data_IF_873012716107
#
_entry.id   IF_873012716107
#
_cell.length_a   1.000
_cell.length_b   1.000
_cell.length_c   1.000
_cell.angle_alpha   90.00
_cell.angle_beta   90.00
_cell.angle_gamma   90.00
#
_symmetry.space_group_name_H-M   'P 1'
#
loop_
_entity.id
_entity.type
_entity.pdbx_description
1 polymer ?
#
# COMPACT_ATOMS: atom_id res chain seq x y z
N UNK A 1 -2.09 15.34 -6.02
CA UNK A 1 -3.31 14.47 -5.39
C UNK A 1 -4.32 13.96 -6.24
N UNK A 2 -5.58 14.06 -6.69
CA UNK A 2 -6.55 14.07 -6.99
C UNK A 2 -6.34 12.77 -8.28
N UNK A 3 -5.34 13.33 -9.07
CA UNK A 3 -4.67 13.12 -10.53
C UNK A 3 -4.58 11.43 -10.46
N UNK A 4 -3.03 11.46 -9.26
CA UNK A 4 -2.93 9.90 -9.18
C UNK A 4 -3.70 8.98 -8.88
N UNK A 5 -5.22 9.40 -8.49
CA UNK A 5 -6.26 8.22 -7.87
C UNK A 5 -6.76 7.88 -9.38
N UNK A 6 -6.64 9.12 -10.18
CA UNK A 6 -7.81 9.11 -11.27
C UNK A 6 -6.72 8.71 -12.72
N UNK A 7 -5.78 8.03 -12.67
CA UNK A 7 -5.16 7.35 -13.43
C UNK A 7 -5.52 5.92 -13.78
N UNK A 8 -5.66 5.99 -15.42
CA UNK A 8 -6.06 4.66 -15.93
C UNK A 8 -4.51 3.70 -16.54
N UNK A 9 -5.41 2.65 -16.89
CA UNK A 9 -4.49 1.51 -17.56
C UNK A 9 -4.98 0.53 -18.28
N UNK A 10 -4.06 0.57 -19.48
CA UNK A 10 -5.40 -0.21 -20.58
C UNK A 10 -4.76 -1.73 -20.32
N UNK A 11 -4.10 -2.32 -19.54
CA UNK A 11 -4.16 -3.92 -19.54
C UNK A 11 -3.34 -3.43 -18.04
N UNK A 12 -3.74 -5.08 -17.79
CA UNK A 12 -2.78 -5.66 -16.54
C UNK A 12 -1.25 -5.59 -16.49
N UNK A 13 -0.34 -5.73 -17.57
CA UNK A 13 1.28 -5.96 -17.65
C UNK A 13 1.05 -4.28 -17.75
N UNK A 14 0.62 -3.33 -18.13
CA UNK A 14 0.69 -1.78 -17.83
C UNK A 14 0.39 -1.64 -16.34
N UNK A 15 -0.40 -2.16 -15.46
CA UNK A 15 -0.79 -1.85 -14.24
C UNK A 15 0.57 -2.54 -13.17
N UNK A 16 0.72 -3.47 -13.85
CA UNK A 16 1.92 -4.64 -13.07
C UNK A 16 3.36 -3.87 -13.29
N UNK A 17 3.20 -3.42 -14.80
CA UNK A 17 4.79 -2.54 -15.09
C UNK A 17 5.16 -1.30 -13.92
N UNK A 18 3.90 -0.79 -13.86
CA UNK A 18 4.21 0.73 -13.07
C UNK A 18 3.88 0.68 -11.36
N UNK A 19 3.19 -1.01 -10.89
CA UNK A 19 4.00 -1.25 -9.41
C UNK A 19 5.14 -1.22 -9.50
N UNK A 20 5.86 -2.21 -10.39
CA UNK A 20 6.87 -2.55 -10.53
C UNK A 20 8.27 -1.27 -10.37
N UNK A 21 7.98 -0.53 -11.08
CA UNK A 21 8.69 0.49 -11.82
C UNK A 21 8.25 1.28 -10.14
N UNK A 22 7.43 1.68 -9.64
CA UNK A 22 7.56 2.69 -8.49
C UNK A 22 7.75 1.80 -7.39
N UNK A 23 7.69 0.50 -6.82
CA UNK A 23 8.19 -0.30 -6.06
C UNK A 23 9.74 -0.36 -5.95
N UNK A 24 10.45 -0.59 -7.07
CA UNK A 24 11.77 -0.62 -7.03
C UNK A 24 12.30 1.19 -6.62
N UNK A 25 11.99 1.41 -7.18
CA UNK A 25 12.63 2.92 -7.19
C UNK A 25 12.06 3.43 -5.31
N UNK A 26 11.28 3.25 -4.37
CA UNK A 26 10.84 3.56 -3.48
C UNK A 26 12.05 2.61 -2.82
N UNK A 27 11.71 0.63 -2.65
CA UNK A 27 12.38 -0.01 -1.96
C UNK A 27 13.79 0.23 -1.92
N UNK A 28 14.20 0.51 -2.60
CA UNK A 28 16.00 1.23 -3.12
C UNK A 28 16.83 2.33 -2.43
N UNK A 29 15.19 2.67 -1.98
CA UNK A 29 15.84 4.21 -1.10
C UNK A 29 16.26 3.84 0.42
N UNK A 30 15.48 2.20 0.88
CA UNK A 30 16.08 2.31 2.21
C UNK A 30 17.38 1.52 2.15
N UNK A 31 18.11 1.01 0.86
CA UNK A 31 19.73 0.36 1.09
C UNK A 31 20.64 0.86 2.11
N UNK A 32 20.53 2.01 2.09
CA UNK A 32 21.89 2.81 2.46
C UNK A 32 21.31 3.24 4.08
N UNK A 33 19.93 3.06 4.76
CA UNK A 33 20.08 3.29 5.88
C UNK A 33 20.41 1.94 6.89
N UNK A 34 21.19 2.45 7.97
CA UNK A 34 21.15 1.16 8.49
C UNK A 34 20.50 0.76 9.46
N UNK A 35 20.39 -0.16 10.16
CA UNK A 35 18.94 -0.64 10.95
C UNK A 35 19.04 0.13 12.12
N UNK A 36 20.31 0.75 12.87
CA UNK A 36 20.39 1.54 13.64
C UNK A 36 19.91 2.84 14.18
N UNK A 37 19.12 3.36 12.62
CA UNK A 37 18.61 4.32 12.71
C UNK A 37 17.20 4.42 12.11
N UNK A 38 17.12 2.99 11.64
CA UNK A 38 15.38 2.91 11.96
C UNK A 38 14.10 3.51 12.47
N UNK A 39 14.20 4.10 14.16
CA UNK A 39 13.29 4.80 14.49
C UNK A 39 13.64 6.02 14.74
N UNK A 40 15.13 6.76 13.64
CA UNK A 40 15.47 7.98 14.46
C UNK A 40 14.54 8.68 13.46
N UNK A 41 13.83 9.80 14.54
CA UNK A 41 12.35 11.03 14.16
C UNK A 41 13.47 12.05 13.65
N UNK A 42 13.20 12.70 12.52
CA UNK A 42 13.68 14.10 12.36
C UNK A 42 12.36 14.77 12.23
N UNK A 43 12.36 16.30 12.83
CA UNK A 43 11.16 16.68 12.93
C UNK A 43 10.68 17.33 11.45
N UNK A 44 11.22 17.14 10.21
CA UNK A 44 10.79 17.68 9.38
C UNK A 44 10.06 16.62 8.50
N UNK A 45 9.98 15.45 9.02
CA UNK A 45 9.78 14.13 8.32
C UNK A 45 8.63 13.44 9.24
N UNK A 46 7.01 13.40 8.96
CA UNK A 46 6.07 12.88 9.92
C UNK A 46 6.63 11.09 10.05
N UNK A 47 7.18 10.56 9.28
CA UNK A 47 7.13 9.17 9.57
C UNK A 47 9.11 8.96 9.92
N UNK A 48 9.43 7.84 10.61
CA UNK A 48 10.93 7.51 10.79
C UNK A 48 10.50 6.08 9.60
N UNK A 49 12.04 5.69 9.30
CA UNK A 49 12.00 4.67 8.20
C UNK A 49 11.54 3.36 8.36
N UNK A 50 11.16 3.04 9.38
CA UNK A 50 10.72 1.95 9.99
C UNK A 50 9.07 2.07 10.19
N UNK A 51 8.26 3.45 10.35
CA UNK A 51 6.82 3.78 10.45
C UNK A 51 7.14 3.71 8.64
N UNK A 52 7.50 4.39 7.86
CA UNK A 52 7.39 4.29 6.33
C UNK A 52 6.92 3.29 5.90
N UNK A 53 7.76 2.33 5.90
CA UNK A 53 7.54 0.81 5.29
C UNK A 53 6.47 0.22 6.29
N UNK A 54 6.77 0.20 7.71
CA UNK A 54 5.09 -0.33 8.09
C UNK A 54 3.86 0.24 7.39
N UNK A 55 3.48 1.60 7.22
CA UNK A 55 2.31 1.65 6.26
C UNK A 55 2.02 1.14 5.10
N UNK A 56 3.40 0.67 4.11
CA UNK A 56 3.50 0.28 3.53
C UNK A 56 2.57 -1.08 3.51
N UNK A 57 3.18 -2.13 4.42
CA UNK A 57 3.20 -3.08 4.80
C UNK A 57 1.98 -3.00 5.11
N UNK A 58 1.17 -2.77 5.95
CA UNK A 58 -0.30 -2.21 6.15
C UNK A 58 -1.07 -2.26 5.08
N UNK A 59 -0.99 -1.37 4.31
CA UNK A 59 -2.15 -1.01 3.30
C UNK A 59 -2.21 -2.60 2.18
N UNK A 60 -1.03 -2.95 2.18
CA UNK A 60 -1.05 -4.06 0.96
C UNK A 60 -1.74 -5.41 1.66
N UNK A 61 -1.46 -5.52 2.85
CA UNK A 61 -1.84 -6.63 3.64
C UNK A 61 -3.32 -6.39 3.57
N UNK A 62 -3.61 -5.56 3.96
CA UNK A 62 -5.43 -5.21 3.52
C UNK A 62 -5.83 -5.12 2.63
N UNK A 63 -5.15 -4.50 1.47
CA UNK A 63 -6.16 -5.12 0.07
C UNK A 63 -5.58 -6.45 -0.59
N UNK A 64 -5.01 -7.28 -0.12
CA UNK A 64 -4.71 -8.61 -0.04
C UNK A 64 -5.77 -8.83 0.44
N UNK A 65 -5.91 -8.72 1.68
CA UNK A 65 -7.08 -9.90 2.52
C UNK A 65 -8.44 -9.48 1.84
N UNK A 66 -9.13 -8.20 1.80
CA UNK A 66 -10.16 -7.70 1.13
C UNK A 66 -10.63 -8.61 0.12
N UNK A 67 -9.48 -8.43 -1.31
CA UNK A 67 -10.01 -9.49 -2.14
C UNK A 67 -10.14 -10.84 -1.80
N UNK A 68 -8.90 -11.80 -0.89
CA UNK A 68 -9.04 -12.74 -0.44
C UNK A 68 -10.30 -13.41 0.31
N UNK A 69 -10.78 -12.33 0.83
CA UNK A 69 -11.77 -12.90 2.23
C UNK A 69 -12.87 -13.21 1.19
N UNK A 70 -13.57 -11.94 0.25
CA UNK A 70 -14.59 -12.04 -0.41
C UNK A 70 -14.42 -13.15 -1.23
N UNK A 71 -13.62 -13.48 -2.08
CA UNK A 71 -13.74 -14.68 -2.55
C UNK A 71 -13.71 -16.14 -1.74
N UNK A 72 -13.48 -16.13 -0.50
CA UNK A 72 -14.40 -17.11 0.35
C UNK A 72 -15.62 -17.33 1.00
N UNK A 73 -16.42 -15.95 0.55
CA UNK A 73 -17.63 -15.86 0.55
C UNK A 73 -17.49 -15.28 2.14
N UNK A 74 -16.83 -14.37 2.42
CA UNK A 74 -17.11 -13.81 3.82
C UNK A 74 -17.32 -12.13 3.89
N UNK A 75 -17.94 -11.82 4.45
CA UNK A 75 -18.23 -10.15 4.24
C UNK A 75 -17.24 -9.72 4.63
N UNK A 76 -16.44 -8.60 3.92
CA UNK A 76 -15.43 -7.80 3.93
C UNK A 76 -15.47 -6.43 4.45
N UNK A 77 -15.11 -5.99 5.39
CA UNK A 77 -15.07 -4.41 6.14
C UNK A 77 -13.74 -3.68 5.83
N UNK A 78 -14.41 -2.71 5.29
CA UNK A 78 -12.67 -1.81 4.94
C UNK A 78 -13.10 -1.11 5.50
N UNK A 79 -12.08 0.01 6.34
CA UNK A 79 -10.72 -0.65 5.71
C UNK A 79 -10.24 -1.57 6.72
N UNK A 80 -10.78 -1.96 7.83
CA UNK A 80 -10.13 -3.19 8.35
C UNK A 80 -11.20 -3.94 9.45
N UNK A 81 -10.90 -4.73 10.14
CA UNK A 81 -12.24 -5.37 10.71
C UNK A 81 -12.28 -4.33 11.89
N UNK A 82 -11.12 -3.88 12.86
CA UNK A 82 -11.68 -2.51 13.72
C UNK A 82 -11.42 -1.44 13.85
N UNK A 83 -11.17 -0.85 12.71
CA UNK A 83 -11.19 0.65 11.75
C UNK A 83 -12.14 1.01 10.79
N UNK A 84 -12.60 2.06 10.89
CA UNK A 84 -13.82 2.57 10.20
C UNK A 84 -12.51 3.30 9.14
N UNK A 85 -13.65 4.06 8.11
CA UNK A 85 -12.86 4.86 7.19
C UNK A 85 -12.88 6.15 7.94
N UNK A 86 -13.19 6.76 8.60
CA UNK A 86 -12.99 8.03 9.82
C UNK A 86 -12.31 7.81 10.83
N UNK A 87 -11.38 6.46 10.69
CA UNK A 87 -10.42 6.01 11.97
C UNK A 87 -9.12 5.98 11.28
N UNK A 88 -8.54 6.79 10.44
CA UNK A 88 -7.29 6.36 9.62
C UNK A 88 -6.08 6.75 11.02
N UNK A 89 -6.08 7.42 11.37
CA UNK A 89 -4.80 7.85 12.14
C UNK A 89 -5.07 7.18 13.25
N UNK A 90 -5.78 6.18 13.56
CA UNK A 90 -6.07 5.05 14.76
C UNK A 90 -5.43 3.75 13.89
N UNK A 91 -6.21 3.80 12.92
CA UNK A 91 -5.47 2.39 11.47
C UNK A 91 -3.75 3.13 11.58
N UNK A 92 -3.36 3.78 10.74
CA UNK A 92 -1.75 4.33 11.09
C UNK A 92 -0.97 3.81 12.39
N UNK A 93 -1.77 4.39 13.47
CA UNK A 93 -1.47 3.63 14.73
C UNK A 93 -0.97 2.70 15.17
N UNK A 94 -1.89 1.67 14.69
CA UNK A 94 -2.38 0.40 14.81
C UNK A 94 -0.91 -0.21 13.63
N UNK A 95 -0.61 0.26 12.68
CA UNK A 95 0.46 -0.46 11.52
C UNK A 95 1.66 -0.61 12.25
N UNK A 96 1.61 1.13 12.60
CA UNK A 96 3.11 1.49 13.64
C UNK A 96 3.01 0.65 14.58
N UNK A 97 2.50 0.04 15.53
CA UNK A 97 2.37 -0.77 16.82
C UNK A 97 2.52 -2.29 16.15
N UNK A 98 2.31 -2.87 15.29
CA UNK A 98 2.21 -4.17 14.65
C UNK A 98 3.83 -4.53 14.14
N UNK A 99 3.74 -3.60 13.11
CA UNK A 99 5.19 -3.46 11.94
C UNK A 99 5.95 -2.63 12.38
N UNK A 100 6.32 -1.96 13.07
CA UNK A 100 7.90 -0.64 12.81
C UNK A 100 8.68 -1.27 14.14
N UNK A 101 8.58 -2.11 15.14
CA UNK A 101 9.32 -3.08 15.59
C UNK A 101 10.17 -4.24 15.24
N UNK A 102 9.81 -4.34 13.66
CA UNK A 102 10.70 -4.92 12.83
C UNK A 102 11.73 -4.41 12.43
N UNK A 103 12.48 -5.02 11.85
CA UNK A 103 13.87 -4.51 11.22
C UNK A 103 13.79 -4.23 10.14
N UNK A 104 14.43 -3.24 9.50
CA UNK A 104 14.01 -2.87 7.98
C UNK A 104 14.36 -3.75 6.90
N UNK A 105 14.77 -4.64 7.34
CA UNK A 105 15.21 -6.00 6.35
C UNK A 105 14.47 -6.79 6.40
N UNK A 106 13.27 -6.93 7.68
CA UNK A 106 12.06 -8.05 7.50
C UNK A 106 11.19 -7.43 7.14
N UNK A 107 10.97 -5.82 7.30
CA UNK A 107 9.78 -5.23 6.55
C UNK A 107 9.90 -5.08 4.84
N UNK A 108 10.96 -5.30 4.72
CA UNK A 108 11.43 -4.91 3.07
C UNK A 108 10.98 -6.18 2.42
N UNK A 109 11.52 -7.20 3.35
CA UNK A 109 11.21 -8.78 2.59
C UNK A 109 9.12 -8.96 2.64
N UNK A 110 8.81 -8.28 3.56
CA UNK A 110 7.28 -8.65 3.80
C UNK A 110 6.67 -7.75 2.91
N UNK A 111 6.93 -6.60 2.60
CA UNK A 111 6.91 -5.91 1.82
C UNK A 111 6.78 -6.34 -0.12
N UNK A 112 7.74 -7.00 -0.47
CA UNK A 112 8.14 -7.78 -1.53
C UNK A 112 7.48 -8.89 -1.74
N UNK A 113 7.24 -9.46 -0.37
CA UNK A 113 6.02 -10.62 -0.59
C UNK A 113 4.62 -10.12 -0.85
N UNK A 114 4.53 -9.02 -0.16
CA UNK A 114 2.66 -8.48 -0.75
C UNK A 114 2.75 -8.01 -1.84
N UNK A 115 3.99 -7.52 -2.35
CA UNK A 115 4.10 -7.29 -3.84
C UNK A 115 3.96 -8.27 -5.09
N UNK A 116 4.63 -9.41 -4.65
CA UNK A 116 4.37 -10.56 -5.02
C UNK A 116 2.71 -11.04 -5.49
N UNK A 117 2.33 -10.90 -3.90
CA UNK A 117 0.64 -11.64 -3.91
C UNK A 117 0.04 -10.63 -4.21
N UNK A 118 -0.14 -9.46 -4.47
CA UNK A 118 -0.60 -8.44 -5.72
C UNK A 118 -0.40 -8.63 -6.93
N UNK A 119 0.86 -9.03 -7.52
CA UNK A 119 0.87 -9.53 -8.75
C UNK A 119 0.29 -10.77 -8.99
N UNK A 120 -0.15 -11.76 -8.32
CA UNK A 120 -0.71 -12.39 -8.31
C UNK A 120 -1.86 -12.47 -8.41
N UNK A 121 -2.55 -12.01 -7.52
CA UNK A 121 -4.11 -11.33 -7.23
C UNK A 121 -4.13 -10.66 -9.18
N UNK A 122 -3.59 -9.63 -9.46
CA UNK A 122 -3.99 -9.19 -10.57
C UNK A 122 -3.41 -10.26 -11.49
N UNK A 123 -3.15 -10.71 -11.44
CA UNK A 123 -3.31 -12.33 -12.75
C UNK A 123 -4.26 -13.23 -12.89
N UNK A 124 -5.04 -13.48 -11.47
CA UNK A 124 -6.01 -14.11 -11.39
C UNK A 124 -7.28 -13.86 -11.18
N UNK A 125 -7.44 -12.47 -11.34
CA UNK A 125 -9.08 -11.37 -11.95
C UNK A 125 -8.97 -11.74 -13.26
N UNK A 126 -10.37 -11.48 -13.47
CA UNK A 126 -10.27 -11.44 -14.63
C UNK A 126 -10.07 -9.63 -15.62
N UNK A 127 -10.11 -9.49 -16.70
CA UNK A 127 -10.01 -8.17 -17.05
C UNK A 127 -11.18 -7.15 -16.43
N UNK A 128 -12.11 -8.36 -16.55
CA UNK A 128 -13.85 -7.24 -16.32
C UNK A 128 -13.82 -7.11 -15.06
N UNK A 129 -13.60 -8.22 -13.70
CA UNK A 129 -13.08 -8.15 -12.30
C UNK A 129 -12.44 -6.96 -11.91
N UNK A 130 -10.78 -6.76 -12.81
CA UNK A 130 -10.10 -5.68 -12.23
C UNK A 130 -10.56 -4.65 -13.16
N UNK A 131 -11.06 -4.19 -14.00
CA UNK A 131 -10.78 -2.88 -14.54
C UNK A 131 -12.56 -2.39 -15.01
N UNK A 132 -13.80 -2.79 -14.59
CA UNK A 132 -14.67 -2.66 -14.67
C UNK A 132 -15.87 -2.37 -12.94
N UNK A 133 -16.58 -1.41 -13.20
CA UNK A 133 -17.06 -1.46 -11.92
C UNK A 133 -18.11 -2.21 -11.15
N UNK A 134 -18.68 -2.39 -9.62
CA UNK A 134 -19.37 -2.79 -9.67
C UNK A 134 -18.83 -4.56 -9.11
N UNK A 135 -17.51 -5.55 -9.40
CA UNK A 135 -16.83 -6.63 -9.71
C UNK A 135 -16.78 -7.14 -8.73
N UNK A 136 -16.77 -5.90 -7.26
CA UNK A 136 -16.30 -6.63 -5.88
C UNK A 136 -16.87 -5.96 -4.92
N UNK A 137 -17.73 -6.65 -4.12
CA UNK A 137 -18.57 -5.98 -2.67
C UNK A 137 -17.73 -4.92 -1.87
N UNK A 138 -16.78 -5.36 -1.81
CA UNK A 138 -15.35 -5.07 -1.10
C UNK A 138 -15.39 -3.56 -1.58
N UNK A 139 -14.80 -3.80 -2.98
CA UNK A 139 -14.46 -2.20 -3.52
C UNK A 139 -16.02 -1.23 -3.33
N UNK A 140 -17.23 -1.94 -3.83
CA UNK A 140 -18.79 -0.65 -3.49
C UNK A 140 -18.68 -0.44 -2.36
N UNK A 141 -18.41 -0.97 -1.30
CA UNK A 141 -18.72 -0.52 0.36
C UNK A 141 -17.12 0.29 0.83
N UNK A 142 -16.78 -0.02 0.10
CA UNK A 142 -15.14 1.13 0.71
C UNK A 142 -15.42 2.73 0.61
N UNK A 143 -16.20 3.23 -0.98
CA UNK A 143 -16.66 4.48 -1.14
C UNK A 143 -18.12 4.65 -0.88
N UNK A 144 -18.73 5.72 -0.58
CA UNK A 144 -19.58 6.02 -0.15
C UNK A 144 -20.76 7.04 -1.20
N UNK A 145 -20.18 7.31 -2.30
CA UNK A 145 -20.49 7.89 -3.45
C UNK A 145 -19.68 7.78 -4.88
N UNK A 146 -18.55 7.33 -4.70
CA UNK A 146 -17.77 7.17 -5.74
C UNK A 146 -17.40 5.75 -6.34
N UNK A 147 -17.45 5.47 -7.67
CA UNK A 147 -17.51 3.86 -8.00
C UNK A 147 -16.15 3.78 -8.80
N UNK A 148 -15.89 2.92 -8.05
CA UNK A 148 -13.93 2.47 -8.12
C UNK A 148 -13.84 1.02 -8.25
N UNK A 149 -13.66 0.90 -8.89
CA UNK A 149 -13.05 -0.11 -9.83
C UNK A 149 -12.14 -1.04 -8.70
N UNK A 150 -11.92 -1.88 -8.84
CA UNK A 150 -10.40 -3.11 -8.26
C UNK A 150 -9.12 -2.07 -8.56
N UNK A 151 -9.03 -1.95 -9.74
CA UNK A 151 -7.43 -1.37 -10.12
C UNK A 151 -7.01 -0.36 -9.62
N UNK A 152 -8.24 0.64 -8.88
CA UNK A 152 -8.28 1.92 -8.42
C UNK A 152 -7.74 1.29 -7.31
N UNK A 153 -8.13 0.84 -6.58
CA UNK A 153 -8.13 0.74 -4.75
C UNK A 153 -6.35 -0.37 -5.07
N UNK A 154 -5.78 -0.92 -5.88
CA UNK A 154 -4.69 -1.78 -6.02
C UNK A 154 -3.62 -0.27 -6.40
N UNK A 155 -4.15 0.73 -7.47
CA UNK A 155 -3.22 1.49 -7.32
C UNK A 155 -2.69 2.58 -6.33
N UNK A 156 -3.67 3.26 -5.48
CA UNK A 156 -4.10 3.99 -4.37
C UNK A 156 -3.10 3.47 -3.36
N UNK A 157 -2.80 2.36 -3.25
CA UNK A 157 -1.98 1.20 -2.32
C UNK A 157 -1.12 0.84 -2.50
N UNK A 158 -0.45 0.91 -3.45
CA UNK A 158 1.29 0.71 -4.48
C UNK A 158 1.55 1.54 -4.56
N UNK A 159 1.12 2.39 -6.09
CA UNK A 159 2.01 2.96 -7.15
C UNK A 159 1.76 4.43 -6.54
N UNK A 160 0.85 5.05 -5.93
CA UNK A 160 0.65 6.96 -5.10
C UNK A 160 1.68 6.64 -4.34
N UNK A 161 0.91 5.87 -2.67
CA UNK A 161 1.90 5.90 -1.83
C UNK A 161 3.53 5.52 -2.23
N UNK A 162 4.35 4.55 -2.85
CA UNK A 162 5.14 4.65 -3.27
C UNK A 162 6.02 5.96 -3.50
N UNK A 163 5.53 6.71 -4.68
CA UNK A 163 5.74 7.46 -4.83
C UNK A 163 5.86 8.87 -3.91
N UNK A 164 4.80 9.12 -3.10
CA UNK A 164 4.78 10.15 -1.76
C UNK A 164 5.90 9.51 -0.42
N UNK A 165 5.35 8.28 -0.78
CA UNK A 165 6.82 8.24 0.50
C UNK A 165 8.05 7.79 0.60
N UNK A 166 8.15 8.15 -0.73
CA UNK A 166 9.61 7.80 -1.63
C UNK A 166 10.10 9.31 -1.19
N UNK A 167 9.03 10.48 -1.66
CA UNK A 167 9.62 11.38 -1.19
C UNK A 167 10.27 11.71 0.41
N UNK A 168 9.19 11.10 0.56
CA UNK A 168 9.51 11.42 2.54
C UNK A 168 10.60 11.10 3.20
N UNK A 169 11.09 9.68 2.57
CA UNK A 169 12.74 8.65 2.95
C UNK A 169 13.36 9.45 2.31
N UNK A 170 13.37 9.90 1.24
CA UNK A 170 14.16 10.82 0.44
C UNK A 170 15.05 12.04 1.75
N UNK A 171 14.07 12.80 1.97
CA UNK A 171 14.47 14.12 2.56
C UNK A 171 14.74 13.32 3.93
N UNK A 172 14.26 12.70 4.71
CA UNK A 172 14.98 12.04 6.17
C UNK A 172 16.18 11.43 5.69
N UNK A 173 16.80 10.81 4.61
CA UNK A 173 18.01 10.66 4.01
C UNK A 173 18.75 12.02 4.64
N UNK A 174 18.51 13.12 3.51
CA UNK A 174 19.17 14.29 3.63
C UNK A 174 19.56 14.87 4.99
N UNK A 175 18.56 14.89 6.15
CA UNK A 175 18.81 15.13 7.33
C UNK A 175 19.26 14.29 8.40
N UNK A 176 19.21 13.22 8.13
CA UNK A 176 19.46 12.24 9.22
C UNK A 176 20.97 11.52 8.52
N UNK A 177 21.20 11.52 7.67
CA UNK A 177 22.63 10.66 7.02
C UNK A 177 23.71 11.77 6.60
#
# INVERSE_FOLDING_TARGET
>A
MKRSILRTYENKDELKNEINKSFAKYISEFDIIPESLKDKRVEEVDRTPAENLAYQVGWTTLVIKWESDERKGLHVKTPSDNFKWNQLGELYQWFTDTYAHLSLQELKDMLNENINMIYEMIDSLSDEELFEPHMRKWADEATKTAVWEVYKFIHVNTVAPFGTFRTKIRKWKKIAL
#
